data_IF_502573183722
#
_entry.id   IF_502573183722
#
_cell.length_a   1.000
_cell.length_b   1.000
_cell.length_c   1.000
_cell.angle_alpha   90.00
_cell.angle_beta   90.00
_cell.angle_gamma   90.00
#
_symmetry.space_group_name_H-M   'P 1'
#
loop_
_entity.id
_entity.type
_entity.pdbx_description
1 polymer ?
#
# COMPACT_ATOMS: atom_id res chain seq x y z
N UNK A 1 11.00 22.15 -14.32
CA UNK A 1 12.35 21.27 -13.53
C UNK A 1 12.41 19.64 -14.42
N UNK A 2 13.87 19.76 -15.32
CA UNK A 2 13.78 18.91 -16.24
C UNK A 2 14.17 17.30 -15.64
N UNK A 3 13.84 16.12 -16.62
CA UNK A 3 14.28 15.40 -15.88
C UNK A 3 15.38 14.74 -15.19
N UNK A 4 16.27 15.85 -16.43
CA UNK A 4 18.11 15.64 -16.01
C UNK A 4 18.52 16.16 -14.64
N UNK A 5 17.45 17.08 -14.26
CA UNK A 5 17.99 17.54 -12.61
C UNK A 5 17.47 16.36 -11.64
N UNK A 6 16.76 15.99 -12.33
CA UNK A 6 15.88 14.68 -10.98
C UNK A 6 16.40 13.41 -11.68
N UNK A 7 17.75 13.62 -12.40
CA UNK A 7 18.65 12.18 -12.29
C UNK A 7 19.85 12.18 -11.80
N UNK A 8 20.58 13.89 -12.03
CA UNK A 8 21.26 14.31 -11.38
C UNK A 8 21.67 14.05 -9.67
N UNK A 9 20.39 14.78 -9.19
CA UNK A 9 20.39 14.96 -7.88
C UNK A 9 19.83 13.73 -7.08
N UNK A 10 19.40 12.40 -7.51
CA UNK A 10 19.29 11.11 -7.20
C UNK A 10 20.15 10.52 -5.90
N UNK A 11 19.90 10.74 -4.92
CA UNK A 11 20.93 9.86 -3.65
C UNK A 11 21.35 9.10 -4.74
N UNK A 12 22.63 8.56 -3.87
CA UNK A 12 23.51 7.35 -4.74
C UNK A 12 22.60 6.29 -3.85
N UNK A 13 22.73 5.12 -4.60
CA UNK A 13 21.86 3.74 -4.65
C UNK A 13 22.70 3.80 -3.25
N UNK A 14 22.12 2.78 -2.24
CA UNK A 14 22.73 1.80 -1.34
C UNK A 14 22.98 1.14 -1.37
N UNK A 15 24.42 0.63 -0.89
CA UNK A 15 25.40 -0.53 -1.50
C UNK A 15 24.93 -1.84 -0.93
N UNK A 16 24.48 -3.12 -0.90
CA UNK A 16 24.14 -4.10 -0.33
C UNK A 16 25.45 -4.49 1.26
N UNK A 17 25.06 -4.23 2.18
CA UNK A 17 25.51 -4.85 3.20
C UNK A 17 26.57 -5.85 3.35
N UNK A 18 27.60 -6.88 3.42
CA UNK A 18 28.13 -7.80 3.15
C UNK A 18 27.75 -8.90 4.29
N UNK A 19 27.51 -8.35 5.72
CA UNK A 19 27.55 -8.54 6.65
C UNK A 19 25.66 -9.77 6.73
N UNK A 20 25.07 -9.34 6.29
CA UNK A 20 23.54 -9.75 6.90
C UNK A 20 22.91 -10.63 5.25
N UNK A 21 22.62 -11.96 5.02
CA UNK A 21 22.52 -12.32 3.67
C UNK A 21 21.38 -13.58 4.29
N UNK A 22 21.51 -14.09 5.11
CA UNK A 22 20.66 -15.43 5.48
C UNK A 22 18.97 -14.98 5.97
N UNK A 23 17.92 -15.93 6.21
CA UNK A 23 17.11 -15.72 6.88
C UNK A 23 17.17 -15.52 8.25
N UNK A 24 18.30 -16.47 8.76
CA UNK A 24 18.86 -16.29 9.99
C UNK A 24 19.19 -14.88 10.58
N UNK A 25 20.03 -14.13 9.77
CA UNK A 25 20.25 -13.01 9.32
C UNK A 25 19.41 -12.05 9.82
N UNK A 26 18.73 -12.16 9.14
CA UNK A 26 17.45 -10.79 9.16
C UNK A 26 16.56 -11.59 10.87
N UNK A 27 15.72 -12.44 11.43
CA UNK A 27 15.47 -13.20 12.84
C UNK A 27 16.57 -12.00 13.23
N UNK A 28 18.01 -12.38 13.35
CA UNK A 28 18.87 -11.85 14.52
C UNK A 28 18.70 -10.02 14.76
N UNK A 29 18.47 -9.32 13.42
CA UNK A 29 18.41 -8.15 13.22
C UNK A 29 17.17 -7.95 14.00
N UNK A 30 15.95 -8.82 14.05
CA UNK A 30 14.93 -8.52 14.59
C UNK A 30 14.77 -8.67 16.06
N UNK A 31 15.56 -9.72 16.72
CA UNK A 31 16.00 -10.19 18.01
C UNK A 31 16.68 -9.13 18.95
N UNK A 32 17.58 -8.34 18.61
CA UNK A 32 18.19 -7.53 19.29
C UNK A 32 18.04 -6.37 19.56
N UNK A 33 17.23 -6.32 20.94
CA UNK A 33 16.89 -5.43 21.70
C UNK A 33 17.18 -4.08 21.95
N UNK A 34 18.59 -3.92 21.11
CA UNK A 34 19.43 -2.36 20.71
C UNK A 34 19.12 -1.61 19.72
N UNK A 35 18.11 -2.51 18.83
CA UNK A 35 17.49 -1.95 17.96
C UNK A 35 15.79 -1.67 18.27
N UNK A 36 16.17 -0.54 18.46
CA UNK A 36 15.00 0.06 18.63
C UNK A 36 14.29 1.19 17.68
N UNK A 37 14.80 1.08 16.14
CA UNK A 37 14.04 1.91 15.36
C UNK A 37 14.12 1.44 13.52
N UNK A 38 13.31 0.91 13.71
CA UNK A 38 12.79 -0.14 12.53
C UNK A 38 11.86 0.99 12.03
N UNK A 39 11.88 1.16 10.65
CA UNK A 39 11.30 1.72 9.84
C UNK A 39 10.91 0.43 8.69
N UNK A 40 9.83 0.48 8.42
CA UNK A 40 9.01 -0.71 7.82
C UNK A 40 7.75 0.26 6.49
N UNK A 41 8.32 -0.30 5.22
CA UNK A 41 7.37 0.36 3.92
C UNK A 41 6.36 -1.15 3.62
N UNK A 42 5.00 -0.61 3.50
CA UNK A 42 4.32 -1.39 3.10
C UNK A 42 3.33 -1.46 1.93
N UNK A 43 2.99 -1.90 1.08
CA UNK A 43 2.03 -1.96 -0.16
C UNK A 43 1.04 -3.12 -0.15
N UNK A 44 0.47 -3.61 -1.25
CA UNK A 44 -0.96 -3.78 -1.28
C UNK A 44 -0.45 -5.58 -1.07
N UNK A 45 0.60 -5.86 -1.35
CA UNK A 45 0.89 -7.48 -0.68
C UNK A 45 0.68 -7.57 0.45
N UNK A 46 0.53 -6.85 1.40
CA UNK A 46 0.41 -7.36 2.97
C UNK A 46 -0.91 -7.50 3.00
N UNK A 47 -1.94 -7.00 2.04
CA UNK A 47 -3.67 -7.20 2.05
C UNK A 47 -3.85 -8.17 1.27
N UNK A 48 -3.47 -8.81 0.55
CA UNK A 48 -3.44 -9.78 -0.35
C UNK A 48 -4.60 -10.93 0.23
N UNK A 49 -3.77 -11.09 1.39
CA UNK A 49 -4.03 -12.79 2.52
C UNK A 49 -5.41 -12.06 2.95
N UNK A 50 -6.03 -10.73 2.72
CA UNK A 50 -6.92 -10.19 3.50
C UNK A 50 -8.31 -10.42 2.78
N UNK A 51 -7.94 -10.93 1.54
CA UNK A 51 -9.42 -10.81 0.86
C UNK A 51 -8.98 -9.86 -0.21
N UNK A 52 -8.16 -8.59 -0.20
CA UNK A 52 -8.17 -7.23 -1.10
C UNK A 52 -7.26 -7.45 -2.35
N UNK A 53 -7.75 -7.25 -3.29
CA UNK A 53 -7.06 -7.99 -4.61
C UNK A 53 -6.08 -6.69 -4.72
N UNK A 54 -4.69 -7.38 -5.13
CA UNK A 54 -3.74 -6.14 -5.90
C UNK A 54 -3.83 -5.69 -7.19
N UNK A 55 -3.10 -4.72 -7.54
CA UNK A 55 -3.81 -4.29 -8.62
C UNK A 55 -2.55 -4.61 -10.08
N UNK A 56 -1.50 -5.82 -9.40
CA UNK A 56 0.03 -5.69 -10.55
C UNK A 56 -0.07 -7.11 -10.66
N UNK A 57 -0.72 -8.33 -10.07
CA UNK A 57 -0.27 -9.80 -10.16
C UNK A 57 -1.04 -10.27 -11.40
N UNK A 58 -0.38 -10.72 -12.44
CA UNK A 58 -1.00 -11.28 -13.65
C UNK A 58 -1.79 -12.92 -12.89
N UNK A 59 -1.17 -13.56 -12.20
CA UNK A 59 -1.77 -15.13 -11.64
C UNK A 59 -2.15 -14.34 -9.89
N UNK A 60 -2.99 -13.89 -9.36
CA UNK A 60 -3.67 -14.47 -8.74
C UNK A 60 -4.09 -16.03 -8.20
N UNK A 61 -3.16 -16.50 -7.55
CA UNK A 61 -3.30 -18.14 -7.14
C UNK A 61 -4.36 -18.48 -7.09
N UNK A 62 -5.47 -19.25 -7.54
CA UNK A 62 -6.85 -19.36 -7.09
C UNK A 62 -7.88 -19.13 -8.02
N UNK A 63 -7.74 -18.06 -7.92
CA UNK A 63 -9.18 -17.16 -8.68
C UNK A 63 -9.03 -15.91 -9.97
N UNK A 64 -9.29 -16.61 -11.40
CA UNK A 64 -8.47 -16.15 -12.49
C UNK A 64 -9.36 -14.86 -12.73
N UNK A 65 -10.43 -14.47 -11.07
CA UNK A 65 -11.44 -13.16 -11.27
C UNK A 65 -10.86 -12.16 -10.40
N UNK A 66 -9.93 -11.69 -10.18
CA UNK A 66 -9.80 -10.97 -9.09
C UNK A 66 -8.78 -9.67 -9.36
N UNK A 67 -7.90 -9.65 -10.60
CA UNK A 67 -6.88 -8.71 -10.59
C UNK A 67 -7.93 -7.26 -11.01
N UNK A 68 -8.15 -6.24 -10.24
CA UNK A 68 -8.96 -4.45 -10.33
C UNK A 68 -8.69 -4.63 -12.09
N UNK A 69 -7.24 -4.57 -12.01
CA UNK A 69 -7.24 -3.84 -13.50
C UNK A 69 -7.90 -5.12 -14.60
N UNK A 70 -8.02 -5.99 -14.71
CA UNK A 70 -8.63 -7.15 -15.44
C UNK A 70 -10.16 -6.84 -15.92
N UNK A 71 -11.06 -6.67 -14.21
CA UNK A 71 -12.19 -6.54 -14.11
C UNK A 71 -12.61 -5.28 -14.89
N UNK A 72 -11.70 -3.91 -14.57
CA UNK A 72 -12.65 -2.46 -15.01
C UNK A 72 -12.27 -2.35 -16.50
N UNK A 73 -11.37 -3.29 -17.07
CA UNK A 73 -11.43 -3.35 -18.91
C UNK A 73 -12.59 -3.77 -19.38
N UNK A 74 -13.13 -4.97 -18.48
CA UNK A 74 -14.66 -5.52 -18.94
C UNK A 74 -15.60 -4.23 -18.37
N UNK A 75 -15.92 -4.39 -17.82
CA UNK A 75 -16.84 -3.28 -16.79
C UNK A 75 -16.86 -1.68 -17.31
N UNK A 76 -15.76 -1.17 -17.74
CA UNK A 76 -15.17 0.19 -18.21
C UNK A 76 -14.36 -0.21 -19.62
N UNK A 77 -14.99 -0.07 -20.34
CA UNK A 77 -13.99 -0.46 -21.83
C UNK A 77 -13.32 1.03 -22.16
N UNK A 78 -13.85 2.17 -22.02
CA UNK A 78 -13.51 3.28 -22.25
C UNK A 78 -12.46 4.04 -21.24
N UNK A 79 -12.18 3.05 -20.58
CA UNK A 79 -10.90 3.70 -19.21
C UNK A 79 -9.51 3.18 -20.27
N UNK A 80 -8.38 4.31 -20.13
CA UNK A 80 -7.31 3.84 -21.13
C UNK A 80 -6.49 2.78 -20.70
N UNK A 81 -6.47 2.89 -18.97
CA UNK A 81 -5.55 2.30 -18.07
C UNK A 81 -6.07 2.29 -16.65
N UNK A 82 -5.58 1.06 -16.41
CA UNK A 82 -6.21 0.77 -14.82
C UNK A 82 -5.68 1.79 -13.99
N UNK A 83 -4.78 2.98 -13.74
CA UNK A 83 -4.34 3.45 -13.07
C UNK A 83 -5.15 4.66 -13.42
N UNK A 84 -5.98 5.02 -14.58
CA UNK A 84 -6.52 6.19 -15.41
C UNK A 84 -7.85 6.37 -13.89
N UNK A 85 -8.40 5.54 -13.32
CA UNK A 85 -9.52 5.67 -12.48
C UNK A 85 -8.78 6.53 -10.84
N UNK A 86 -7.46 6.41 -10.55
CA UNK A 86 -6.87 7.28 -9.71
C UNK A 86 -6.18 8.83 -10.47
N UNK A 87 -6.39 8.83 -12.34
CA UNK A 87 -6.46 10.32 -12.38
C UNK A 87 -7.53 11.00 -12.16
N UNK A 88 -7.14 12.68 -11.96
CA UNK A 88 -8.12 13.89 -11.36
C UNK A 88 -8.67 14.07 -12.53
N UNK A 89 -8.32 14.57 -13.37
CA UNK A 89 -8.96 14.57 -15.10
C UNK A 89 -9.97 13.55 -15.55
N UNK A 90 -9.76 12.14 -15.29
CA UNK A 90 -10.83 11.08 -15.78
C UNK A 90 -11.80 11.29 -14.33
N UNK A 91 -11.92 11.47 -13.21
CA UNK A 91 -12.78 11.02 -11.81
C UNK A 91 -13.54 12.51 -12.09
N UNK A 92 -12.79 13.44 -12.69
CA UNK A 92 -13.85 14.66 -12.71
C UNK A 92 -14.50 14.75 -14.10
N UNK A 93 -14.68 13.76 -14.78
CA UNK A 93 -15.15 13.56 -15.90
C UNK A 93 -15.90 11.87 -16.02
N UNK A 94 -15.95 10.88 -15.44
CA UNK A 94 -16.26 9.83 -15.25
C UNK A 94 -15.64 9.27 -13.91
N UNK A 95 -16.49 9.50 -12.84
CA UNK A 95 -16.33 9.39 -11.46
C UNK A 95 -16.59 7.60 -11.12
N UNK A 96 -17.53 6.79 -12.25
CA UNK A 96 -18.04 5.63 -11.85
C UNK A 96 -16.87 4.72 -11.45
N UNK A 97 -15.74 4.22 -12.66
CA UNK A 97 -14.87 3.24 -11.76
C UNK A 97 -14.24 3.63 -10.42
N UNK A 98 -14.27 4.58 -10.09
CA UNK A 98 -13.29 4.43 -9.00
C UNK A 98 -14.28 4.71 -7.67
N UNK A 99 -15.61 4.94 -8.12
CA UNK A 99 -17.04 4.39 -6.85
C UNK A 99 -16.92 2.84 -6.85
N UNK A 100 -16.61 2.08 -8.33
CA UNK A 100 -16.91 0.74 -7.81
C UNK A 100 -15.94 0.70 -7.16
N UNK A 101 -14.87 0.74 -7.69
CA UNK A 101 -13.52 0.10 -6.97
C UNK A 101 -12.80 0.73 -5.18
N UNK A 102 -13.83 1.81 -4.81
CA UNK A 102 -13.53 2.16 -3.27
C UNK A 102 -14.94 1.45 -2.58
N UNK A 103 -15.71 0.95 -3.21
CA UNK A 103 -17.12 0.44 -2.71
C UNK A 103 -16.57 -1.31 -2.41
N UNK A 104 -15.25 -2.14 -3.27
CA UNK A 104 -14.88 -2.64 -2.82
C UNK A 104 -13.89 -2.91 -1.65
N UNK A 105 -13.17 -1.99 -1.53
CA UNK A 105 -12.01 -1.90 -0.52
C UNK A 105 -12.97 -1.01 0.60
N UNK A 106 -13.88 -0.88 0.85
CA UNK A 106 -14.58 -0.26 1.96
C UNK A 106 -14.27 -0.40 2.71
N UNK A 107 -13.48 0.09 4.31
CA UNK A 107 -13.37 0.17 5.23
C UNK A 107 -14.41 -1.05 5.92
N UNK A 108 -14.13 -1.90 7.06
CA UNK A 108 -14.26 -2.82 7.94
C UNK A 108 -15.36 -4.30 7.21
N UNK A 109 -14.73 -4.61 6.09
CA UNK A 109 -15.13 -6.00 5.50
C UNK A 109 -13.89 -6.94 6.03
N UNK A 110 -13.18 -6.40 5.97
CA UNK A 110 -11.56 -7.16 6.03
C UNK A 110 -10.84 -7.61 7.55
N UNK A 111 -10.42 -8.26 7.66
CA UNK A 111 -9.73 -8.41 8.84
C UNK A 111 -8.11 -8.21 8.33
N UNK A 112 -7.05 -7.36 9.72
CA UNK A 112 -6.02 -7.64 9.05
C UNK A 112 -4.60 -8.99 9.35
N UNK A 113 -4.03 -9.08 8.20
CA UNK A 113 -3.33 -10.40 8.43
C UNK A 113 -2.17 -10.18 8.97
N UNK A 114 -1.44 -11.54 9.42
CA UNK A 114 -0.13 -11.63 10.09
C UNK A 114 0.59 -10.96 10.02
N UNK A 115 1.36 -9.78 9.00
CA UNK A 115 1.88 -9.29 8.54
C UNK A 115 1.66 -7.52 8.90
N UNK A 116 -0.04 -7.33 9.48
CA UNK A 116 -0.04 -6.26 10.37
C UNK A 116 0.08 -6.70 12.17
N UNK A 117 -0.05 -7.59 11.72
CA UNK A 117 -0.70 -7.99 13.64
C UNK A 117 1.25 -8.31 13.68
N UNK A 118 3.00 -8.22 12.91
CA UNK A 118 3.70 -8.49 13.09
C UNK A 118 3.59 -7.19 13.52
N UNK A 119 3.93 -6.13 12.63
CA UNK A 119 4.48 -4.58 12.29
C UNK A 119 3.24 -3.79 14.01
N UNK A 120 2.48 -4.36 14.81
CA UNK A 120 1.81 -3.88 15.72
C UNK A 120 2.49 -4.58 16.79
N UNK A 121 2.87 -5.82 16.64
CA UNK A 121 3.82 -6.47 18.16
C UNK A 121 5.10 -5.46 17.98
N UNK A 122 5.66 -5.71 16.80
CA UNK A 122 7.18 -4.87 16.71
C UNK A 122 6.54 -3.13 17.61
N UNK A 123 5.59 -2.25 17.51
CA UNK A 123 5.17 -1.10 18.28
C UNK A 123 5.39 -1.73 19.67
N UNK A 124 4.03 -2.51 20.11
CA UNK A 124 4.18 -3.13 21.55
C UNK A 124 5.50 -3.27 22.20
N UNK A 125 6.34 -3.71 21.68
CA UNK A 125 8.02 -3.65 21.54
C UNK A 125 9.02 -2.66 21.70
N UNK A 126 7.80 -1.95 21.25
CA UNK A 126 8.67 0.25 21.53
C UNK A 126 9.51 -0.50 20.22
N UNK A 127 10.05 -0.86 19.43
CA UNK A 127 10.66 -1.51 18.36
C UNK A 127 10.72 -0.51 17.08
N UNK A 128 9.03 -0.48 16.73
CA UNK A 128 8.91 0.36 15.60
C UNK A 128 9.29 1.90 15.69
N UNK A 129 9.81 2.22 14.62
CA UNK A 129 9.54 3.94 14.34
C UNK A 129 9.04 4.12 13.74
N UNK A 130 8.67 3.54 12.47
CA UNK A 130 7.12 4.04 11.78
C UNK A 130 7.04 3.01 10.66
N UNK A 131 5.58 2.83 10.22
CA UNK A 131 5.27 2.14 8.93
C UNK A 131 4.82 3.11 8.04
N UNK A 132 5.41 3.17 7.12
CA UNK A 132 4.93 4.10 5.78
C UNK A 132 4.53 3.07 4.96
N UNK A 133 2.92 3.00 4.61
CA UNK A 133 2.03 2.12 3.67
C UNK A 133 1.51 3.24 2.54
N UNK A 134 1.35 2.39 1.51
CA UNK A 134 0.78 2.58 0.31
C UNK A 134 -0.59 2.33 0.13
N UNK A 135 -1.16 1.71 1.18
CA UNK A 135 -2.19 1.38 1.07
C UNK A 135 -3.19 2.38 1.32
N UNK A 136 -4.34 2.03 0.98
CA UNK A 136 -5.86 2.82 1.47
C UNK A 136 -6.48 2.29 2.06
N UNK A 137 -6.43 0.86 2.71
CA UNK A 137 -7.63 0.06 3.14
C UNK A 137 -8.11 0.24 4.40
N UNK A 138 -7.05 1.24 4.91
CA UNK A 138 -7.40 1.21 6.62
C UNK A 138 -6.66 0.19 7.58
N UNK A 139 -6.35 -0.96 6.69
CA UNK A 139 -6.40 -2.29 7.69
C UNK A 139 -5.42 -2.10 9.14
N UNK A 140 -4.20 -0.85 8.52
CA UNK A 140 -3.35 -0.53 10.31
C UNK A 140 -3.80 0.14 11.20
N UNK A 141 -4.86 0.72 10.87
CA UNK A 141 -5.87 1.56 12.02
C UNK A 141 -6.66 0.35 12.86
N UNK A 142 -6.92 -0.36 11.36
CA UNK A 142 -7.75 -1.70 12.35
C UNK A 142 -7.26 -2.92 13.49
N UNK A 143 -5.85 -3.03 12.85
CA UNK A 143 -4.93 -3.68 13.89
C UNK A 143 -4.04 -2.74 14.61
N UNK A 144 -4.99 -1.41 15.00
CA UNK A 144 -4.44 -0.51 15.93
C UNK A 144 -2.59 0.10 16.40
N UNK A 145 -2.33 -0.13 14.69
CA UNK A 145 -0.76 0.45 14.32
C UNK A 145 -1.14 2.19 14.44
N UNK A 146 -0.47 2.67 15.85
CA UNK A 146 -0.26 4.25 15.73
C UNK A 146 0.94 4.90 15.03
N UNK A 147 1.96 4.19 15.12
CA UNK A 147 2.91 5.17 14.42
C UNK A 147 3.01 4.52 12.36
N UNK A 148 1.66 4.69 11.92
CA UNK A 148 1.65 4.83 10.78
C UNK A 148 1.45 6.11 9.85
N UNK A 149 2.05 6.44 8.28
CA UNK A 149 2.09 7.47 7.73
C UNK A 149 1.35 7.03 6.54
N UNK A 150 0.09 7.47 6.12
CA UNK A 150 -0.24 6.56 4.90
C UNK A 150 0.05 7.69 3.88
N UNK A 151 0.76 6.98 2.84
CA UNK A 151 1.99 8.13 1.73
C UNK A 151 0.50 8.28 0.83
N UNK A 152 -0.70 7.83 0.73
CA UNK A 152 -1.67 8.18 -0.35
C UNK A 152 -2.77 8.70 -0.05
N UNK A 153 -2.99 8.87 1.39
CA UNK A 153 -4.31 8.88 2.21
C UNK A 153 -5.27 8.02 2.26
N UNK A 154 -6.47 8.39 2.91
CA UNK A 154 -7.05 7.49 3.97
C UNK A 154 -8.49 7.07 2.91
N UNK A 155 -9.36 6.15 2.79
CA UNK A 155 -10.66 6.02 2.60
C UNK A 155 -11.42 6.50 2.92
N UNK A 156 -11.51 6.82 4.45
CA UNK A 156 -12.21 7.20 5.36
C UNK A 156 -13.01 8.79 5.86
N UNK A 157 -11.66 9.60 4.95
CA UNK A 157 -12.33 11.42 4.55
C UNK A 157 -13.22 11.62 3.51
N UNK A 158 -14.44 10.90 3.31
CA UNK A 158 -15.38 11.80 2.54
C UNK A 158 -15.97 13.18 2.60
N UNK A 159 -14.96 13.87 2.75
CA UNK A 159 -15.25 15.40 3.02
C UNK A 159 -15.56 15.77 1.53
N UNK A 160 -16.75 16.44 1.27
CA UNK A 160 -16.91 16.99 0.07
C UNK A 160 -15.84 17.98 -0.59
N UNK A 161 -15.64 17.42 -1.44
CA UNK A 161 -14.36 18.12 -2.30
C UNK A 161 -12.50 17.79 -2.21
N UNK A 162 -12.53 16.97 -1.05
CA UNK A 162 -11.12 16.42 -0.75
C UNK A 162 -10.30 15.35 -1.43
N UNK A 163 -10.92 14.44 -2.75
CA UNK A 163 -10.74 13.43 -3.43
C UNK A 163 -9.08 13.60 -3.70
N UNK A 164 -8.59 14.82 -4.02
CA UNK A 164 -7.38 14.80 -3.98
C UNK A 164 -5.97 14.14 -3.69
N UNK A 165 -6.14 13.36 -2.88
CA UNK A 165 -4.91 12.63 -1.95
C UNK A 165 -4.93 11.33 -2.32
N UNK A 166 -6.22 10.58 -3.31
CA UNK A 166 -6.40 9.49 -3.50
C UNK A 166 -5.55 9.41 -4.93
N UNK A 167 -6.65 10.24 -5.56
CA UNK A 167 -6.54 10.48 -7.01
C UNK A 167 -5.24 11.54 -7.44
N UNK A 168 -4.05 11.17 -7.78
CA UNK A 168 -2.92 11.45 -8.35
C UNK A 168 -2.40 12.33 -9.34
#
# INVERSE_FOLDING_TARGET
MSILAEIIDRPPRREKLSAYNTFEDAVELFRSRTRKRILILTGAGVSVSCGIPDFRSKDGMTFVSLCIYARLHVDFPDLPDPTAMFDIRYFTHNPAPFYDFAMEIFPGQFEPSVSHKFIRQLEVNNQLLRNYTQNIDTLEKQAHIERVVECHGESILLHTNHWSCLIM
#
